data_IF_158166227528
#
_entry.id   IF_158166227528
#
_cell.length_a   1.000
_cell.length_b   1.000
_cell.length_c   1.000
_cell.angle_alpha   90.00
_cell.angle_beta   90.00
_cell.angle_gamma   90.00
#
_symmetry.space_group_name_H-M   'P 1'
#
loop_
_entity.id
_entity.type
_entity.pdbx_description
1 polymer ?
#
# COMPACT_ATOMS: atom_id res chain seq x y z
N UNK A 1 -20.15 -20.57 -7.96
CA UNK A 1 -19.22 -19.40 -8.56
C UNK A 1 -18.37 -19.03 -7.18
N UNK A 2 -17.08 -19.10 -7.33
CA UNK A 2 -15.95 -18.39 -6.54
C UNK A 2 -15.73 -16.58 -6.58
N UNK A 3 -16.46 -15.74 -6.02
CA UNK A 3 -16.12 -14.42 -6.35
C UNK A 3 -15.43 -13.56 -4.93
N UNK A 4 -15.25 -14.23 -4.19
CA UNK A 4 -14.78 -13.35 -3.14
C UNK A 4 -13.45 -12.52 -2.69
N UNK A 5 -12.53 -12.22 -4.07
CA UNK A 5 -11.89 -11.78 -4.43
C UNK A 5 -10.39 -11.79 -3.82
N UNK A 6 -10.61 -10.50 -3.63
CA UNK A 6 -8.57 -10.25 -2.99
C UNK A 6 -8.40 -9.24 -2.20
N UNK A 7 -8.13 -8.54 -0.59
CA UNK A 7 -7.69 -7.75 -0.16
C UNK A 7 -6.40 -7.27 0.11
N UNK A 8 -5.86 -5.93 0.10
CA UNK A 8 -4.38 -5.75 0.66
C UNK A 8 -3.74 -5.98 1.31
N UNK A 9 -2.57 -6.44 1.42
CA UNK A 9 -1.40 -7.23 2.20
C UNK A 9 -1.36 -6.37 2.79
N UNK A 10 -1.37 -6.40 4.26
CA UNK A 10 -0.97 -5.12 5.49
C UNK A 10 0.82 -5.47 5.57
N UNK A 11 1.27 -4.50 6.28
CA UNK A 11 2.44 -3.82 6.54
C UNK A 11 2.83 -4.74 7.48
N UNK A 12 1.70 -5.20 8.85
CA UNK A 12 2.36 -5.64 10.18
C UNK A 12 2.70 -5.15 11.43
N UNK A 13 2.69 -3.72 10.88
CA UNK A 13 2.67 -2.77 12.00
C UNK A 13 1.76 -2.60 13.41
N UNK A 14 2.60 -2.23 14.31
CA UNK A 14 1.93 -1.93 15.00
C UNK A 14 0.39 -0.86 14.68
N UNK A 15 -0.89 -1.16 15.35
CA UNK A 15 -1.69 0.22 14.95
C UNK A 15 -2.66 0.50 13.84
N UNK A 16 -1.44 -0.23 12.78
CA UNK A 16 -2.25 -0.31 11.27
C UNK A 16 -3.47 -0.06 10.65
N UNK A 17 -4.86 -1.07 11.35
CA UNK A 17 -5.77 -0.86 11.66
C UNK A 17 -6.52 0.10 12.04
N UNK A 18 -5.82 0.66 12.63
CA UNK A 18 -6.89 2.34 13.84
C UNK A 18 -6.13 3.41 12.18
N UNK A 19 -5.11 3.34 10.88
CA UNK A 19 -4.35 3.79 10.85
C UNK A 19 -5.03 4.28 9.17
N UNK A 20 -6.23 3.15 8.58
CA UNK A 20 -6.61 3.09 7.60
C UNK A 20 -7.54 4.14 7.25
N UNK A 21 -7.24 5.25 6.52
CA UNK A 21 -8.08 6.11 6.00
C UNK A 21 -7.98 7.64 7.12
N UNK A 22 -6.71 7.03 7.88
CA UNK A 22 -6.04 8.39 8.62
C UNK A 22 -5.08 8.36 8.54
N UNK A 23 -4.41 8.44 7.17
CA UNK A 23 -3.11 8.72 6.56
C UNK A 23 -2.38 7.21 6.28
N UNK A 24 -3.21 6.47 6.52
CA UNK A 24 -2.43 5.11 5.71
C UNK A 24 -3.13 4.83 5.03
N UNK A 25 -2.98 4.35 3.48
CA UNK A 25 -3.82 4.17 2.22
C UNK A 25 -3.38 2.96 1.60
N UNK A 26 -5.00 2.19 1.22
CA UNK A 26 -4.15 1.04 0.02
C UNK A 26 -4.62 1.18 -1.11
N UNK A 27 -4.89 2.67 -1.68
CA UNK A 27 -5.40 2.73 -2.96
C UNK A 27 -5.07 4.50 -3.06
N UNK A 28 -3.91 4.57 -4.15
CA UNK A 28 -2.85 5.50 -4.34
C UNK A 28 -4.06 6.52 -5.31
N UNK A 29 -4.89 5.64 -6.20
CA UNK A 29 -5.82 5.88 -7.20
C UNK A 29 -7.74 6.61 -6.41
N UNK A 30 -7.97 6.60 -5.35
CA UNK A 30 -8.84 6.27 -4.76
C UNK A 30 -8.33 7.69 -3.51
N UNK A 31 -7.34 7.90 -2.95
CA UNK A 31 -6.70 8.49 -1.95
C UNK A 31 -5.73 9.76 -1.92
N UNK A 32 -5.11 9.24 -3.18
CA UNK A 32 -3.84 10.67 -3.78
C UNK A 32 -4.27 11.66 -3.51
N UNK A 33 -5.88 12.52 -4.37
CA UNK A 33 -5.75 13.68 -4.19
C UNK A 33 -5.58 14.55 -2.94
N UNK A 34 -5.69 13.75 -1.57
CA UNK A 34 -5.84 14.13 -0.73
C UNK A 34 -4.37 15.14 0.01
N UNK A 35 -3.69 14.26 -1.02
CA UNK A 35 -2.30 14.48 -0.59
C UNK A 35 -1.00 15.71 -1.32
N UNK A 36 -2.23 16.23 -2.48
CA UNK A 36 -1.82 17.09 -3.70
C UNK A 36 -1.10 18.33 -2.72
N UNK A 37 0.46 17.87 -3.47
CA UNK A 37 1.47 19.38 -2.76
C UNK A 37 2.09 18.76 -1.02
N UNK A 38 1.62 17.33 -1.08
CA UNK A 38 2.15 17.18 0.17
C UNK A 38 3.24 16.20 0.04
N UNK A 39 3.94 15.76 1.15
CA UNK A 39 5.11 14.40 0.72
C UNK A 39 4.37 13.26 1.55
N UNK A 40 4.34 12.42 0.22
CA UNK A 40 3.93 10.92 1.23
C UNK A 40 4.98 9.58 0.77
N UNK A 41 4.89 8.45 1.27
CA UNK A 41 5.69 7.43 1.35
C UNK A 41 4.69 6.20 0.85
N UNK A 42 5.14 5.86 -0.29
CA UNK A 42 4.87 4.37 -0.90
C UNK A 42 5.41 3.26 -0.55
N UNK A 43 5.16 2.14 0.27
CA UNK A 43 5.79 0.88 0.68
C UNK A 43 5.62 -0.02 -0.56
N UNK A 44 6.70 -0.71 -1.33
CA UNK A 44 6.39 -1.67 -1.98
C UNK A 44 7.49 -2.00 -3.14
N UNK A 45 7.60 -2.83 -4.27
CA UNK A 45 8.31 -2.70 -5.13
C UNK A 45 8.07 -3.84 -6.51
N UNK A 46 6.82 -3.85 -6.23
CA UNK A 46 6.27 -4.41 -7.48
C UNK A 46 5.41 -3.72 -8.49
N UNK A 47 4.95 -4.14 -9.32
CA UNK A 47 4.24 -2.85 -10.40
C UNK A 47 3.40 -2.26 -9.51
N UNK A 48 2.75 -2.41 -8.92
CA UNK A 48 1.24 -1.93 -7.76
C UNK A 48 2.22 -0.43 -7.27
N UNK A 49 3.25 -0.72 -6.50
CA UNK A 49 3.92 0.35 -5.90
C UNK A 49 4.46 1.52 -6.90
N UNK A 50 5.19 0.67 -8.38
CA UNK A 50 5.89 1.55 -8.98
C UNK A 50 4.60 2.42 -10.16
N UNK A 51 4.13 1.72 -10.03
CA UNK A 51 2.46 2.32 -10.60
C UNK A 51 1.80 3.86 -9.58
N UNK A 52 1.43 3.20 -8.44
CA UNK A 52 1.33 4.27 -7.06
C UNK A 52 2.22 5.58 -7.64
N UNK A 53 3.31 5.16 -6.76
CA UNK A 53 4.40 5.60 -7.27
C UNK A 53 4.78 6.83 -8.30
N UNK A 54 4.28 6.47 -9.42
CA UNK A 54 4.13 7.14 -10.70
C UNK A 54 3.08 8.24 -10.33
N UNK A 55 1.79 7.35 -9.97
CA UNK A 55 0.80 8.21 -10.08
C UNK A 55 0.18 9.58 -9.04
N UNK A 56 1.36 9.18 -7.89
CA UNK A 56 1.51 10.15 -6.67
C UNK A 56 2.22 10.84 -7.18
N UNK A 57 3.51 11.14 -8.09
CA UNK A 57 4.49 11.71 -8.11
C UNK A 57 3.91 12.95 -9.15
N UNK A 58 2.30 13.09 -9.65
CA UNK A 58 2.06 13.60 -10.63
C UNK A 58 1.53 14.47 -9.72
N UNK A 59 0.83 14.30 -8.38
CA UNK A 59 0.04 15.17 -7.47
C UNK A 59 0.66 15.31 -6.19
N UNK A 60 1.79 14.21 -5.80
CA UNK A 60 2.20 15.04 -4.31
C UNK A 60 3.64 15.82 -5.02
N UNK A 61 4.24 16.50 -4.12
CA UNK A 61 5.35 17.03 -4.00
C UNK A 61 6.45 16.36 -3.60
N UNK A 62 6.06 15.29 -2.77
CA UNK A 62 7.61 14.29 -2.82
C UNK A 62 6.95 13.00 -2.82
N UNK A 63 7.16 11.94 -3.37
CA UNK A 63 6.89 10.46 -3.15
C UNK A 63 8.23 9.97 -2.62
N UNK A 64 8.40 9.13 -1.83
CA UNK A 64 9.23 8.53 -0.72
C UNK A 64 8.91 6.90 -1.05
N UNK A 65 9.77 5.98 -2.00
CA UNK A 65 9.33 5.06 -2.88
C UNK A 65 10.40 4.12 -1.21
N UNK A 66 9.67 3.36 -0.26
CA UNK A 66 10.40 2.72 0.34
C UNK A 66 10.48 0.52 0.01
N UNK A 67 11.44 0.19 -0.36
CA UNK A 67 11.65 -1.63 -0.67
C UNK A 67 12.51 -1.80 0.16
N UNK A 68 11.93 -2.66 0.68
CA UNK A 68 12.97 -4.54 1.40
C UNK A 68 14.45 -4.42 0.71
N UNK A 69 14.23 -3.96 -0.64
CA UNK A 69 14.75 -4.49 -2.10
C UNK A 69 16.30 -3.51 -1.93
N UNK A 70 17.05 -3.59 -3.15
CA UNK A 70 18.29 -3.06 -3.66
C UNK A 70 17.62 -2.28 -5.06
N UNK A 71 16.71 -3.36 -5.61
CA UNK A 71 16.10 -3.22 -6.60
C UNK A 71 14.56 -3.19 -6.87
N UNK A 72 14.16 -2.22 -7.54
CA UNK A 72 12.62 -2.55 -8.09
C UNK A 72 12.73 -4.02 -8.63
N UNK A 73 11.26 -5.22 -8.35
CA UNK A 73 11.02 -6.35 -8.87
C UNK A 73 9.65 -5.97 -9.87
N UNK A 74 9.16 -4.87 -10.14
CA UNK A 74 8.35 -4.04 -11.36
C UNK A 74 8.93 -4.26 -12.38
N UNK A 75 8.15 -4.48 -13.51
CA UNK A 75 8.72 -4.31 -14.93
C UNK A 75 9.72 -3.07 -15.14
N UNK A 76 10.27 -3.61 -16.01
CA UNK A 76 11.40 -2.45 -16.69
C UNK A 76 10.66 -1.29 -17.30
N UNK A 77 9.60 -1.44 -18.03
CA UNK A 77 8.75 -0.20 -18.46
C UNK A 77 8.53 0.72 -17.27
N UNK A 78 8.61 0.26 -15.78
CA UNK A 78 8.55 1.46 -14.66
C UNK A 78 9.76 2.06 -14.44
N UNK A 79 10.46 1.71 -14.52
CA UNK A 79 12.13 1.42 -13.88
C UNK A 79 12.59 3.48 -14.43
N UNK A 80 12.74 3.41 -16.04
CA UNK A 80 12.94 4.94 -16.65
C UNK A 80 12.06 5.46 -15.88
N UNK A 81 10.78 5.80 -16.19
CA UNK A 81 9.45 6.61 -15.78
C UNK A 81 9.96 7.33 -14.39
N UNK A 82 10.11 6.37 -13.12
CA UNK A 82 10.59 6.52 -12.42
C UNK A 82 11.72 7.02 -11.68
N UNK A 83 13.26 6.83 -12.23
CA UNK A 83 13.92 7.38 -12.23
C UNK A 83 14.41 9.05 -12.96
N UNK A 84 13.72 9.45 -13.72
CA UNK A 84 13.55 10.35 -14.13
C UNK A 84 12.22 11.18 -13.85
N UNK A 85 11.83 10.78 -13.12
CA UNK A 85 10.50 11.57 -11.97
C UNK A 85 11.70 12.57 -10.93
N UNK A 86 11.95 13.71 -10.99
CA UNK A 86 12.85 14.48 -10.14
C UNK A 86 11.97 14.88 -8.57
N UNK A 87 10.53 14.42 -8.39
CA UNK A 87 10.20 14.54 -6.94
C UNK A 87 10.10 12.75 -6.01
N UNK A 88 10.59 11.79 -6.80
CA UNK A 88 10.63 10.40 -6.16
C UNK A 88 12.07 10.10 -5.33
N UNK A 89 11.79 9.71 -4.44
CA UNK A 89 13.03 9.43 -3.84
C UNK A 89 12.55 8.27 -3.47
N UNK A 90 14.12 7.38 -3.58
CA UNK A 90 14.18 5.49 -3.16
C UNK A 90 14.93 5.54 -2.25
N UNK A 91 14.65 4.31 -1.17
CA UNK A 91 14.63 4.44 0.28
C UNK A 91 15.19 2.27 0.57
N UNK A 92 16.27 2.11 -0.15
CA UNK A 92 16.37 1.02 -0.72
C UNK A 92 16.93 0.09 0.62
N UNK A 93 16.66 -1.23 0.60
CA UNK A 93 16.50 -2.13 2.10
C UNK A 93 15.81 -1.55 2.93
N UNK A 94 14.73 -1.05 2.59
CA UNK A 94 14.44 -0.35 4.06
C UNK A 94 12.92 -1.60 4.74
N UNK A 95 12.51 -1.64 5.75
CA UNK A 95 11.46 -2.05 5.77
C UNK A 95 10.42 -0.97 6.90
N UNK A 96 9.03 -0.83 6.70
CA UNK A 96 8.73 -0.14 8.48
C UNK A 96 8.27 -0.73 9.04
N UNK A 97 9.03 0.06 10.38
CA UNK A 97 8.63 -0.65 11.42
C UNK A 97 7.70 -0.57 12.46
N UNK A 98 7.30 1.28 12.30
CA UNK A 98 5.91 1.97 12.79
C UNK A 98 5.67 3.45 12.08
N UNK A 99 4.56 3.61 12.69
CA UNK A 99 4.41 5.41 12.04
C UNK A 99 4.39 6.15 13.22
N UNK A 100 5.09 7.58 12.96
CA UNK A 100 4.91 8.75 13.81
C UNK A 100 3.74 9.41 13.32
N UNK A 101 3.56 9.45 14.46
CA UNK A 101 2.23 10.00 14.83
C UNK A 101 2.07 12.00 15.65
N UNK A 102 0.83 12.39 15.52
CA UNK A 102 0.81 13.77 16.22
C UNK A 102 -0.54 13.72 16.54
N UNK A 103 -0.65 14.47 18.07
CA UNK A 103 -2.40 14.80 17.96
C UNK A 103 -2.10 15.86 17.99
N UNK A 104 -3.65 16.21 16.83
CA UNK A 104 -3.87 17.49 16.46
C UNK A 104 -5.18 18.18 17.10
N UNK A 105 -4.52 18.90 18.06
CA UNK A 105 -6.30 19.14 18.64
C UNK A 105 -6.50 20.34 17.82
N UNK A 106 -7.89 20.19 17.75
CA UNK A 106 -9.23 20.90 16.70
C UNK A 106 -9.61 22.29 17.01
N UNK A 107 -8.71 23.57 16.80
CA UNK A 107 -8.17 25.29 16.85
C UNK A 107 -8.31 25.68 15.45
N UNK A 108 -7.58 24.62 14.50
CA UNK A 108 -6.96 25.21 13.39
C UNK A 108 -7.87 25.17 12.19
N UNK A 109 -8.17 26.37 11.36
CA UNK A 109 -8.68 26.20 10.01
C UNK A 109 -7.64 26.16 9.22
N UNK A 110 -7.36 24.44 9.35
CA UNK A 110 -7.06 23.81 8.33
C UNK A 110 -7.81 23.36 6.91
N UNK A 111 -8.02 23.90 6.23
CA UNK A 111 -8.49 23.10 5.05
C UNK A 111 -8.21 21.66 4.56
N UNK A 112 -8.67 20.41 5.17
CA UNK A 112 -8.58 19.66 4.63
C UNK A 112 -9.41 18.32 4.73
N UNK A 113 -9.55 18.78 3.63
CA UNK A 113 -11.44 17.71 3.34
C UNK A 113 -11.07 16.42 3.59
N UNK A 114 -9.95 15.59 4.58
CA UNK A 114 -9.75 14.42 5.40
C UNK A 114 -10.90 14.77 6.75
N UNK A 115 -11.32 15.51 7.22
CA UNK A 115 -12.57 15.61 7.89
C UNK A 115 -13.78 14.88 7.94
N UNK A 116 -14.52 14.28 6.97
CA UNK A 116 -15.15 13.24 6.63
C UNK A 116 -16.08 12.35 8.10
N UNK A 117 -14.83 12.29 8.41
CA UNK A 117 -14.99 10.94 9.68
C UNK A 117 -15.12 11.10 10.97
N UNK A 118 -14.15 12.41 11.28
CA UNK A 118 -13.91 12.69 12.66
C UNK A 118 -14.86 13.64 13.26
N UNK A 119 -15.67 13.06 14.11
CA UNK A 119 -17.10 13.61 15.23
C UNK A 119 -16.15 13.75 16.34
N UNK A 120 -14.49 14.11 16.38
CA UNK A 120 -14.00 14.14 18.34
C UNK A 120 -13.25 15.32 18.02
N UNK A 121 -12.71 16.09 19.00
CA UNK A 121 -12.08 17.03 19.19
C UNK A 121 -10.57 16.55 19.21
N UNK A 122 -10.43 15.49 18.92
CA UNK A 122 -8.81 15.40 18.59
C UNK A 122 -9.10 14.31 17.60
N UNK A 123 -8.17 14.52 16.74
CA UNK A 123 -7.43 13.65 15.63
C UNK A 123 -6.45 13.45 15.38
N UNK A 124 -5.64 11.99 14.78
CA UNK A 124 -4.67 11.45 15.05
C UNK A 124 -3.86 11.91 13.07
N UNK A 125 -3.34 12.69 13.28
CA UNK A 125 -2.26 12.94 11.90
C UNK A 125 -0.96 12.17 11.76
N UNK A 126 -0.55 11.65 10.53
CA UNK A 126 0.74 10.94 10.60
C UNK A 126 1.52 12.08 10.13
N UNK A 127 2.66 11.84 10.59
CA UNK A 127 3.97 13.07 10.74
C UNK A 127 4.72 12.08 10.20
N UNK A 128 5.08 11.03 10.16
CA UNK A 128 6.24 10.24 9.59
C UNK A 128 6.58 9.24 9.68
N UNK A 129 7.08 8.13 8.97
CA UNK A 129 7.63 6.63 9.49
C UNK A 129 9.04 6.22 9.57
N UNK A 130 8.89 5.39 10.80
CA UNK A 130 10.38 4.74 10.97
C UNK A 130 10.56 3.66 10.05
N UNK A 131 11.62 3.92 9.36
CA UNK A 131 12.09 2.75 8.63
C UNK A 131 13.53 2.25 9.43
N UNK A 132 13.67 0.84 8.83
CA UNK A 132 14.51 -0.31 9.62
C UNK A 132 15.06 -0.78 8.43
N UNK A 133 16.03 -0.86 8.23
CA UNK A 133 17.39 -1.08 7.03
C UNK A 133 17.37 -2.72 7.68
N UNK A 134 16.86 -3.47 6.16
CA UNK A 134 16.52 -4.68 6.12
C UNK A 134 17.84 -5.67 6.49
N UNK A 135 19.47 -4.89 6.15
CA UNK A 135 20.63 -5.43 6.42
C UNK A 135 21.45 -5.34 7.23
N UNK A 136 21.07 -4.11 7.68
CA UNK A 136 22.36 -3.46 8.96
C UNK A 136 21.48 -3.11 9.72
N UNK A 137 20.03 -2.94 10.25
CA UNK A 137 18.95 -3.12 11.75
C UNK A 137 19.38 -1.60 11.83
N UNK A 138 19.96 -1.13 10.63
CA UNK A 138 19.60 0.51 11.57
C UNK A 138 18.51 1.33 11.57
N UNK A 139 18.04 2.15 11.89
CA UNK A 139 16.63 2.96 11.93
C UNK A 139 17.35 4.24 11.83
N UNK A 140 16.09 5.06 10.73
CA UNK A 140 15.46 6.45 10.68
C UNK A 140 14.26 6.10 10.50
N UNK A 141 14.01 7.87 10.99
CA UNK A 141 12.45 8.44 10.72
C UNK A 141 12.66 9.18 9.50
N UNK A 142 11.42 9.49 8.41
CA UNK A 142 11.45 10.01 7.39
C UNK A 142 10.08 10.38 7.75
N UNK A 143 10.17 12.06 7.80
CA UNK A 143 9.07 12.80 7.55
C UNK A 143 8.08 12.89 6.29
N UNK A 144 6.78 12.58 6.42
CA UNK A 144 5.35 12.05 5.41
C UNK A 144 4.30 12.39 6.48
N UNK A 145 3.10 13.25 5.43
CA UNK A 145 2.24 13.44 5.70
C UNK A 145 0.92 12.33 5.54
N UNK A 146 1.87 11.42 4.52
CA UNK A 146 0.95 9.80 4.57
C UNK A 146 2.24 8.50 3.80
N UNK A 147 0.68 7.47 3.98
CA UNK A 147 1.78 6.25 3.67
C UNK A 147 0.77 5.26 2.53
N UNK A 148 1.10 5.11 1.50
CA UNK A 148 0.77 4.29 0.57
C UNK A 148 1.11 2.79 0.44
N UNK A 149 0.33 1.90 0.82
CA UNK A 149 0.89 0.64 1.09
C UNK A 149 0.37 -0.38 -0.46
N UNK A 150 1.69 -0.86 -0.89
CA UNK A 150 1.33 -1.78 -2.33
C UNK A 150 2.06 -2.45 -2.24
N UNK A 151 2.40 -3.13 -1.07
CA UNK A 151 2.93 -4.76 -0.47
C UNK A 151 2.38 -6.00 -1.29
N UNK A 152 1.01 -5.99 -2.35
CA UNK A 152 0.63 -7.16 -2.63
C UNK A 152 -0.64 -7.30 -2.40
N UNK A 153 -1.34 -8.22 -2.71
CA UNK A 153 -2.55 -8.37 -2.45
C UNK A 153 -2.94 -10.05 -1.90
N UNK A 154 -3.66 -10.54 -1.07
CA UNK A 154 -3.95 -11.28 -0.48
C UNK A 154 -5.55 -11.97 -0.85
N UNK A 155 -5.71 -13.33 -1.17
CA UNK A 155 -7.22 -13.77 -1.74
C UNK A 155 -7.23 -14.18 -0.83
N UNK A 156 -8.99 -13.86 -1.01
CA UNK A 156 -10.01 -14.43 0.25
C UNK A 156 -10.17 -16.02 -0.03
N UNK A 157 -8.97 -16.74 0.04
CA UNK A 157 -9.63 -18.57 -0.23
C UNK A 157 -9.69 -19.31 1.03
N UNK A 158 -9.49 -18.51 2.42
CA UNK A 158 -9.52 -19.18 3.52
C UNK A 158 -10.41 -20.07 3.91
N UNK A 159 -12.10 -20.05 3.49
CA UNK A 159 -12.96 -20.63 3.54
C UNK A 159 -12.86 -22.06 2.68
N UNK A 160 -12.07 -22.05 1.40
CA UNK A 160 -12.37 -22.78 0.64
C UNK A 160 -10.57 -23.74 0.77
N UNK A 161 -9.39 -23.50 1.45
CA UNK A 161 -8.62 -23.82 0.65
C UNK A 161 -8.43 -25.42 0.90
N UNK A 162 -9.05 -25.62 1.70
CA UNK A 162 -8.95 -27.45 1.71
C UNK A 162 -9.64 -28.08 0.15
N UNK A 163 -10.43 -26.94 -0.48
CA UNK A 163 -11.41 -27.71 -1.36
C UNK A 163 -11.08 -27.46 -2.86
N UNK A 164 -9.94 -26.35 -3.12
CA UNK A 164 -9.53 -26.03 -4.29
C UNK A 164 -7.85 -26.02 -4.57
N UNK A 165 -7.85 -26.07 -5.79
CA UNK A 165 -6.15 -26.40 -5.92
C UNK A 165 -5.67 -24.69 -6.05
N UNK A 166 -4.83 -24.61 -4.84
CA UNK A 166 -4.52 -23.17 -4.67
C UNK A 166 -2.91 -22.99 -5.38
N UNK A 167 -2.40 -22.07 -5.58
CA UNK A 167 -1.15 -21.54 -6.15
C UNK A 167 -0.41 -21.51 -4.81
N UNK A 168 1.10 -21.01 -5.12
CA UNK A 168 1.99 -20.68 -4.16
C UNK A 168 1.83 -19.21 -3.26
N UNK A 169 0.66 -18.59 -3.58
CA UNK A 169 0.37 -17.09 -3.15
C UNK A 169 -1.11 -17.38 -2.80
N UNK A 170 -1.85 -18.38 -2.70
CA UNK A 170 -2.63 -18.79 -2.33
C UNK A 170 -4.26 -18.36 -3.48
N UNK A 171 -3.69 -18.06 -4.73
CA UNK A 171 -4.57 -17.72 -5.39
C UNK A 171 -5.70 -19.32 -6.14
N UNK A 172 -7.09 -19.17 -6.21
CA UNK A 172 -7.02 -20.02 -7.18
C UNK A 172 -6.63 -20.53 -8.36
N UNK A 173 -5.86 -21.69 -8.84
CA UNK A 173 -5.69 -22.15 -10.06
C UNK A 173 -6.77 -22.46 -10.79
N UNK A 174 -6.84 -21.40 -11.47
CA UNK A 174 -8.15 -21.81 -12.78
C UNK A 174 -8.21 -21.07 -13.85
N UNK A 175 -7.95 -21.44 -15.21
CA UNK A 175 -7.72 -20.95 -16.64
C UNK A 175 -8.58 -19.92 -17.36
N UNK A 176 -8.37 -19.46 -18.44
CA UNK A 176 -9.35 -18.61 -19.01
C UNK A 176 -10.89 -19.26 -19.18
N UNK A 177 -11.15 -20.45 -19.13
CA UNK A 177 -12.91 -20.90 -18.42
C UNK A 177 -13.58 -20.63 -17.25
N UNK A 178 -12.46 -20.43 -16.62
CA UNK A 178 -12.65 -19.85 -14.87
C UNK A 178 -13.16 -21.13 -14.58
N UNK A 179 -12.63 -22.43 -15.03
CA UNK A 179 -13.05 -23.81 -14.30
C UNK A 179 -11.67 -24.15 -13.18
N UNK A 180 -12.19 -24.56 -12.10
CA UNK A 180 -11.23 -25.35 -10.89
C UNK A 180 -10.96 -26.50 -10.98
N UNK A 181 -10.64 -26.81 -10.33
CA UNK A 181 -9.79 -28.89 -10.39
C UNK A 181 -11.10 -29.41 -9.69
N UNK A 182 -12.63 -28.96 -9.72
CA UNK A 182 -13.73 -29.15 -8.67
C UNK A 182 -14.93 -29.44 -9.84
N UNK A 183 -15.92 -30.17 -10.67
CA UNK A 183 -16.68 -30.51 -11.15
C UNK A 183 -17.92 -29.28 -10.94
N UNK A 184 -18.10 -28.25 -12.43
CA UNK A 184 -19.22 -27.75 -11.79
C UNK A 184 -19.14 -26.54 -11.07
N UNK A 185 -17.83 -26.10 -10.40
CA UNK A 185 -17.48 -24.90 -9.45
C UNK A 185 -16.18 -23.88 -10.51
N UNK A 186 -16.64 -22.74 -10.43
CA UNK A 186 -16.04 -21.47 -11.23
C UNK A 186 -15.25 -20.31 -10.57
N UNK A 187 -14.71 -20.19 -11.16
CA UNK A 187 -13.63 -19.27 -10.06
C UNK A 187 -13.40 -17.92 -10.63
N UNK A 188 -13.91 -16.90 -10.73
CA UNK A 188 -13.70 -15.06 -11.34
C UNK A 188 -13.38 -14.15 -10.39
N UNK A 189 -12.97 -12.75 -11.06
CA UNK A 189 -12.36 -11.96 -10.55
C UNK A 189 -10.75 -11.78 -10.07
N UNK A 190 -10.72 -11.58 -8.74
CA UNK A 190 -9.12 -10.98 -8.49
C UNK A 190 -8.78 -12.51 -7.41
N UNK A 191 -9.63 -13.76 -6.79
CA UNK A 191 -9.38 -14.44 -6.35
C UNK A 191 -8.78 -15.67 -6.80
N UNK A 192 -8.58 -15.58 -8.26
CA UNK A 192 -7.65 -16.68 -9.66
C UNK A 192 -6.74 -16.15 -9.82
N UNK A 193 -5.19 -17.00 -10.37
CA UNK A 193 -4.43 -16.76 -11.83
C UNK A 193 -5.25 -16.56 -13.03
#
# INVERSE_FOLDING_TARGET
>A
ILAMGAHPRKLGIPDEARLVGHGLHYCAACDGMFYKDKTVVVVGGGNSAAADALLLSRICKKVILVHRRDELRATKVYHEPLMQAKNVEFQWNQTVESVVESTVSGDGHDNCQSQRFSGGRNHVQITGVRLKNAATGEKQEVVCDGIFVSVGREPETRMIENQVVLDENGYIIADESTKTNLPGVFAVGDIRT
#
